data_IF_000661567109
#
_entry.id   IF_000661567109
#
_cell.length_a   1.000
_cell.length_b   1.000
_cell.length_c   1.000
_cell.angle_alpha   90.00
_cell.angle_beta   90.00
_cell.angle_gamma   90.00
#
_symmetry.space_group_name_H-M   'P 1'
#
loop_
_entity.id
_entity.type
_entity.pdbx_description
1 polymer ?
#
# COMPACT_ATOMS: atom_id res chain seq x y z
N UNK A 1 -0.69 44.20 34.16
CA UNK A 1 0.25 43.76 32.80
C UNK A 1 -0.08 42.46 33.23
N UNK A 2 -1.02 42.27 32.51
CA UNK A 2 -0.72 40.31 32.13
C UNK A 2 -0.10 39.71 30.58
N UNK A 3 0.59 39.56 30.63
CA UNK A 3 1.26 38.16 29.64
C UNK A 3 0.32 37.01 29.03
N UNK A 4 0.14 38.06 27.88
CA UNK A 4 -0.30 37.25 26.73
C UNK A 4 0.30 35.65 26.62
N UNK A 5 0.46 34.86 26.84
CA UNK A 5 1.09 33.88 26.18
C UNK A 5 0.66 33.73 24.98
N UNK A 6 1.65 33.72 24.15
CA UNK A 6 1.36 33.19 22.28
C UNK A 6 0.93 31.49 22.70
N UNK A 7 -0.41 30.98 22.81
CA UNK A 7 -0.62 29.49 22.43
C UNK A 7 -0.07 28.94 20.66
N UNK A 8 0.90 29.16 21.02
CA UNK A 8 1.78 28.30 19.58
C UNK A 8 0.83 27.06 18.87
N UNK A 9 -0.55 27.21 18.18
CA UNK A 9 -1.49 26.64 17.41
C UNK A 9 -0.31 25.57 16.67
N UNK A 10 0.23 24.67 17.34
CA UNK A 10 0.82 23.36 16.59
C UNK A 10 -0.53 23.06 15.32
N UNK A 11 0.21 23.30 13.90
CA UNK A 11 -0.81 22.65 13.13
C UNK A 11 -0.68 20.97 13.73
N UNK A 12 -1.80 20.21 13.66
CA UNK A 12 -2.04 18.88 13.40
C UNK A 12 -1.17 18.69 12.20
N UNK A 13 -0.16 18.08 11.85
CA UNK A 13 0.13 17.18 10.93
C UNK A 13 -0.76 16.21 10.63
N UNK A 14 -1.11 16.39 9.69
CA UNK A 14 -2.35 15.43 9.72
C UNK A 14 -1.33 14.37 8.75
N UNK A 15 -1.55 13.11 9.61
CA UNK A 15 -0.88 11.95 9.27
C UNK A 15 -1.87 11.56 8.51
N UNK A 16 -1.95 11.29 7.27
CA UNK A 16 -2.89 10.46 6.29
C UNK A 16 -3.02 9.31 6.39
N UNK A 17 -4.01 9.17 6.92
CA UNK A 17 -4.58 7.28 6.88
C UNK A 17 -4.89 7.13 5.75
N UNK A 18 -4.44 5.76 5.11
CA UNK A 18 -5.12 5.17 4.02
C UNK A 18 -6.26 4.37 4.80
N UNK A 19 -7.61 4.30 4.48
CA UNK A 19 -8.48 3.52 4.49
C UNK A 19 -8.75 2.24 3.27
N UNK A 20 -9.20 0.97 3.73
CA UNK A 20 -9.64 0.22 3.49
C UNK A 20 -10.66 -0.66 3.45
N UNK A 21 -11.28 -0.58 2.39
CA UNK A 21 -12.72 -1.35 2.37
C UNK A 21 -12.76 -2.39 1.48
N UNK A 22 -13.56 -3.75 2.18
CA UNK A 22 -13.73 -4.74 1.77
C UNK A 22 -15.39 -4.86 1.51
N UNK A 23 -15.21 -4.95 -0.04
CA UNK A 23 -16.12 -4.61 -1.29
C UNK A 23 -16.48 -6.09 -1.84
N UNK A 24 -17.67 -6.32 -2.50
CA UNK A 24 -17.92 -6.56 -3.59
C UNK A 24 -17.81 -6.26 -5.01
N UNK A 25 -16.94 -6.90 -5.70
CA UNK A 25 -16.52 -6.54 -7.15
C UNK A 25 -17.91 -7.05 -8.17
N UNK A 26 -17.91 -6.24 -9.27
CA UNK A 26 -18.81 -6.83 -10.32
C UNK A 26 -18.36 -5.88 -11.78
N UNK A 27 -18.41 -6.63 -12.60
CA UNK A 27 -18.10 -5.97 -14.45
C UNK A 27 -19.17 -6.43 -15.32
N UNK A 28 -19.21 -5.37 -16.18
CA UNK A 28 -20.12 -5.79 -17.35
C UNK A 28 -20.23 -4.52 -18.24
N UNK A 29 -20.94 -4.08 -18.66
CA UNK A 29 -21.67 -3.28 -19.90
C UNK A 29 -22.73 -1.85 -19.16
N UNK A 30 -22.39 -0.81 -19.43
CA UNK A 30 -23.32 0.57 -19.14
C UNK A 30 -24.42 0.28 -19.52
N UNK A 31 -24.72 -0.64 -20.27
CA UNK A 31 -26.53 -1.01 -20.38
C UNK A 31 -27.21 -2.29 -19.57
N UNK A 32 -27.14 -2.39 -18.87
CA UNK A 32 -27.23 -3.43 -17.68
C UNK A 32 -27.37 -3.14 -16.12
N UNK A 33 -29.04 -3.08 -16.39
CA UNK A 33 -29.39 -2.40 -14.95
C UNK A 33 -28.63 -2.86 -13.75
N UNK A 34 -28.43 -4.36 -14.11
CA UNK A 34 -27.98 -5.06 -12.33
C UNK A 34 -26.36 -6.02 -13.01
N UNK A 35 -25.70 -5.46 -12.24
CA UNK A 35 -24.20 -5.80 -12.78
C UNK A 35 -24.36 -7.22 -10.73
N UNK A 36 -24.12 -8.53 -11.31
CA UNK A 36 -24.08 -9.31 -10.64
C UNK A 36 -22.43 -9.67 -9.75
N UNK A 37 -22.68 -9.53 -8.13
CA UNK A 37 -21.70 -9.30 -7.59
C UNK A 37 -20.75 -10.96 -8.06
N UNK A 38 -19.26 -10.58 -8.69
CA UNK A 38 -18.67 -11.91 -9.39
C UNK A 38 -17.70 -12.50 -7.94
N UNK A 39 -17.37 -11.41 -7.04
CA UNK A 39 -16.26 -11.84 -5.75
C UNK A 39 -16.14 -10.89 -4.83
N UNK A 40 -14.95 -11.27 -3.72
CA UNK A 40 -14.71 -9.88 -3.14
C UNK A 40 -13.81 -9.11 -3.05
N UNK A 41 -13.67 -8.39 -3.07
CA UNK A 41 -12.62 -7.45 -3.39
C UNK A 41 -12.01 -6.40 -1.99
N UNK A 42 -11.31 -5.67 -2.32
CA UNK A 42 -10.74 -4.82 -1.55
C UNK A 42 -10.36 -3.47 -2.60
N UNK A 43 -10.88 -1.98 -1.95
CA UNK A 43 -10.91 -0.81 -1.94
C UNK A 43 -9.68 0.10 -1.52
N UNK A 44 -8.30 0.61 -1.40
CA UNK A 44 -7.68 1.72 -0.83
C UNK A 44 -8.58 2.96 -1.50
N UNK A 45 -8.53 3.48 -0.13
CA UNK A 45 -8.97 5.05 -0.29
C UNK A 45 -8.11 5.90 0.08
N UNK A 46 -7.24 6.93 -0.20
CA UNK A 46 -6.66 7.91 0.36
C UNK A 46 -7.45 8.95 0.37
N UNK A 47 -6.93 10.27 1.10
CA UNK A 47 -7.79 11.35 1.09
C UNK A 47 -8.37 11.79 -0.26
N UNK A 48 -7.78 12.06 -1.27
CA UNK A 48 -7.59 12.37 -2.43
C UNK A 48 -8.29 11.32 -3.60
N UNK A 49 -7.81 10.32 -3.17
CA UNK A 49 -8.55 9.04 -4.50
C UNK A 49 -8.49 7.93 -4.04
N UNK A 50 -8.99 6.68 -5.28
CA UNK A 50 -8.89 5.51 -4.57
C UNK A 50 -8.14 4.68 -5.85
N UNK A 51 -8.06 3.78 -5.05
CA UNK A 51 -7.36 2.08 -5.96
C UNK A 51 -8.49 1.27 -5.74
N UNK A 52 -8.47 1.06 -7.00
CA UNK A 52 -9.22 -0.32 -6.74
C UNK A 52 -8.63 -1.82 -8.00
N UNK A 53 -8.59 -3.03 -7.28
CA UNK A 53 -8.19 -3.90 -8.77
C UNK A 53 -9.45 -4.83 -8.86
N UNK A 54 -9.52 -5.41 -10.15
CA UNK A 54 -10.32 -6.11 -10.54
C UNK A 54 -10.22 -7.26 -10.60
N UNK A 55 -11.12 -8.42 -10.94
CA UNK A 55 -10.72 -9.92 -11.04
C UNK A 55 -9.31 -10.51 -11.38
N UNK A 56 -8.77 -9.27 -12.47
CA UNK A 56 -7.73 -9.88 -13.18
C UNK A 56 -6.29 -9.44 -12.25
N UNK A 57 -6.34 -8.54 -11.51
CA UNK A 57 -5.41 -8.30 -10.48
C UNK A 57 -4.73 -6.89 -10.89
N UNK A 58 -5.74 -6.38 -12.14
CA UNK A 58 -5.13 -4.54 -12.46
C UNK A 58 -6.01 -4.11 -11.69
N UNK A 59 -4.86 -3.19 -11.67
CA UNK A 59 -5.26 -1.76 -10.60
C UNK A 59 -5.51 -0.73 -10.96
N UNK A 60 -6.67 0.37 -10.75
CA UNK A 60 -7.83 1.11 -11.36
C UNK A 60 -7.32 2.16 -10.15
N UNK A 61 -6.46 3.02 -10.47
CA UNK A 61 -6.04 4.51 -9.85
C UNK A 61 -6.74 5.64 -10.01
N UNK A 62 -7.78 6.44 -9.54
CA UNK A 62 -8.24 7.32 -9.78
C UNK A 62 -7.32 8.67 -9.70
N UNK A 63 -7.53 9.70 -10.71
CA UNK A 63 -7.09 11.01 -10.94
C UNK A 63 -7.26 11.58 -9.55
N UNK A 64 -6.40 13.04 -8.89
CA UNK A 64 -6.90 13.32 -7.68
C UNK A 64 -8.31 13.87 -7.93
N UNK A 65 -9.34 13.60 -7.03
CA UNK A 65 -10.47 14.12 -6.70
C UNK A 65 -10.79 15.78 -6.59
N UNK A 66 -10.16 16.37 -7.31
CA UNK A 66 -10.34 18.29 -7.42
C UNK A 66 -11.96 18.12 -6.54
N UNK A 67 -12.06 19.43 -6.13
CA UNK A 67 -13.24 19.67 -5.04
C UNK A 67 -14.59 19.67 -5.57
N UNK A 68 -15.29 18.68 -4.92
CA UNK A 68 -16.75 18.80 -4.62
C UNK A 68 -17.52 19.44 -5.83
N UNK A 69 -17.99 18.87 -6.82
CA UNK A 69 -18.71 19.01 -7.42
C UNK A 69 -19.92 18.86 -7.23
N UNK A 70 -20.72 20.36 -6.40
CA UNK A 70 -21.67 20.15 -5.90
C UNK A 70 -22.77 19.89 -6.79
N UNK A 71 -22.84 18.31 -7.26
CA UNK A 71 -24.22 17.52 -7.82
C UNK A 71 -24.81 17.04 -6.45
N UNK A 72 -26.23 17.24 -6.61
CA UNK A 72 -26.81 16.94 -5.38
C UNK A 72 -26.90 15.42 -4.60
N UNK A 73 -25.92 14.65 -4.97
CA UNK A 73 -26.22 13.46 -4.89
C UNK A 73 -25.24 12.78 -3.86
N UNK A 74 -24.19 13.43 -3.00
CA UNK A 74 -23.07 12.89 -2.54
C UNK A 74 -21.78 11.84 -3.00
N UNK A 75 -21.56 12.46 -4.12
CA UNK A 75 -20.67 11.84 -4.98
C UNK A 75 -19.27 12.96 -5.04
N UNK A 76 -18.46 12.29 -5.35
CA UNK A 76 -17.19 12.13 -5.57
C UNK A 76 -16.80 11.78 -6.83
N UNK A 77 -16.64 12.38 -7.70
CA UNK A 77 -16.38 12.57 -9.21
C UNK A 77 -14.80 12.86 -9.66
N UNK A 78 -13.98 11.96 -10.47
CA UNK A 78 -12.32 12.16 -11.28
C UNK A 78 -12.56 11.85 -12.52
N UNK A 79 -11.82 12.31 -13.68
CA UNK A 79 -12.07 11.57 -14.67
C UNK A 79 -10.30 11.56 -15.08
N UNK A 80 -10.22 10.68 -16.34
CA UNK A 80 -8.93 10.85 -17.04
C UNK A 80 -9.51 10.59 -18.61
N UNK A 81 -8.68 10.63 -19.50
CA UNK A 81 -8.44 10.58 -20.84
C UNK A 81 -9.39 9.24 -21.46
N UNK A 82 -9.77 8.49 -20.82
CA UNK A 82 -10.37 6.71 -20.60
C UNK A 82 -11.03 6.59 -20.14
N UNK A 83 -10.97 6.82 -18.39
CA UNK A 83 -12.23 6.59 -17.96
C UNK A 83 -12.96 7.92 -16.72
N UNK A 84 -13.74 7.33 -16.49
CA UNK A 84 -14.62 7.95 -15.14
C UNK A 84 -14.45 7.34 -14.48
N UNK A 85 -14.17 8.06 -12.92
CA UNK A 85 -14.51 7.18 -11.33
C UNK A 85 -15.42 8.20 -10.57
N UNK A 86 -15.68 7.29 -9.92
CA UNK A 86 -17.01 7.74 -9.31
C UNK A 86 -17.49 6.79 -7.85
N UNK A 87 -17.79 7.61 -6.97
CA UNK A 87 -16.89 7.50 -5.59
C UNK A 87 -18.47 8.40 -4.61
N UNK A 88 -19.05 7.48 -3.69
CA UNK A 88 -20.06 7.73 -3.14
C UNK A 88 -19.45 8.24 -1.35
N UNK A 89 -19.86 9.50 -1.15
CA UNK A 89 -18.81 9.81 -0.08
C UNK A 89 -19.17 9.22 1.02
N UNK A 90 -20.26 7.92 1.30
CA UNK A 90 -20.42 7.28 2.40
C UNK A 90 -19.84 6.00 2.32
N UNK A 91 -19.02 6.23 1.50
CA UNK A 91 -17.70 4.88 0.68
C UNK A 91 -18.04 3.49 0.46
N UNK A 92 -19.51 3.59 0.60
CA UNK A 92 -20.22 2.13 0.37
C UNK A 92 -19.97 1.82 -1.00
N UNK A 93 -19.78 2.61 -2.02
CA UNK A 93 -19.70 2.19 -3.21
C UNK A 93 -18.45 3.37 -3.87
N UNK A 94 -18.24 1.79 -5.02
CA UNK A 94 -16.95 2.75 -6.02
C UNK A 94 -17.52 2.20 -7.50
N UNK A 95 -17.25 2.77 -8.77
CA UNK A 95 -17.90 2.93 -9.88
C UNK A 95 -16.44 3.54 -10.64
N UNK A 96 -16.16 2.79 -11.83
CA UNK A 96 -15.30 3.23 -12.67
C UNK A 96 -16.15 2.73 -14.11
N UNK A 97 -16.42 3.72 -15.08
CA UNK A 97 -16.37 3.58 -16.53
C UNK A 97 -15.31 4.13 -17.39
N UNK A 98 -15.47 2.99 -18.36
CA UNK A 98 -14.72 3.43 -19.50
C UNK A 98 -15.41 4.23 -20.45
N UNK A 99 -14.79 5.49 -21.07
CA UNK A 99 -15.35 6.10 -21.88
C UNK A 99 -15.85 5.78 -23.60
N UNK A 100 -14.84 4.82 -23.83
CA UNK A 100 -14.39 4.10 -25.34
C UNK A 100 -15.54 2.67 -25.22
N UNK A 101 -15.06 2.01 -24.11
CA UNK A 101 -15.66 0.57 -24.17
C UNK A 101 -16.82 0.41 -23.43
N UNK A 102 -17.03 1.10 -22.69
CA UNK A 102 -18.84 1.22 -21.82
C UNK A 102 -18.81 -0.09 -20.91
N UNK A 103 -17.35 -0.15 -20.45
CA UNK A 103 -16.83 -1.56 -19.50
C UNK A 103 -17.15 -0.59 -18.18
N UNK A 104 -18.46 -1.30 -17.40
CA UNK A 104 -18.23 -0.45 -16.05
C UNK A 104 -17.44 -1.80 -14.74
N UNK A 105 -16.99 -0.75 -14.07
CA UNK A 105 -16.13 -2.04 -13.12
C UNK A 105 -16.98 -1.11 -11.15
N UNK A 106 -17.65 -1.84 -10.49
CA UNK A 106 -18.24 -1.98 -9.50
C UNK A 106 -17.58 -2.16 -8.37
N UNK A 107 -17.66 -1.95 -7.14
CA UNK A 107 -17.22 -2.34 -6.38
C UNK A 107 -18.41 -1.61 -5.22
N UNK A 108 -18.99 -2.69 -4.78
CA UNK A 108 -20.33 -1.96 -4.03
C UNK A 108 -20.40 -3.26 -2.57
N UNK A 109 -21.35 -2.73 -1.42
CA UNK A 109 -21.71 -3.51 -0.36
C UNK A 109 -20.07 -3.21 0.38
N UNK A 110 -19.23 -1.98 0.35
CA UNK A 110 -18.01 -1.93 0.92
C UNK A 110 -18.26 -1.68 2.54
N UNK A 111 -17.56 -1.76 3.75
CA UNK A 111 -17.72 -1.88 4.56
C UNK A 111 -16.17 -1.83 4.97
N UNK A 112 -15.68 -0.37 5.56
CA UNK A 112 -14.77 -0.20 6.13
C UNK A 112 -13.64 -1.42 6.64
N UNK A 113 -12.42 -1.66 6.70
CA UNK A 113 -12.01 -2.88 6.89
C UNK A 113 -11.22 -2.22 8.86
N UNK A 114 -12.00 -2.51 9.77
CA UNK A 114 -11.70 -1.85 10.96
C UNK A 114 -10.12 -2.79 12.01
N UNK A 115 -10.14 -3.76 11.26
CA UNK A 115 -9.15 -4.57 11.18
C UNK A 115 -7.68 -3.98 11.07
N UNK A 116 -7.45 -2.59 10.33
CA UNK A 116 -6.55 -2.15 9.91
C UNK A 116 -6.35 -0.77 10.44
N UNK A 117 -6.33 -0.71 12.06
CA UNK A 117 -6.58 0.77 12.17
C UNK A 117 -4.90 1.37 12.39
N UNK A 118 -4.39 2.35 11.85
CA UNK A 118 -3.25 2.94 11.55
C UNK A 118 -2.81 3.53 12.91
N UNK A 119 -3.94 4.39 13.71
CA UNK A 119 -3.68 5.51 14.20
C UNK A 119 -3.64 5.12 15.84
N UNK A 120 -3.66 3.75 16.04
CA UNK A 120 -3.69 3.45 18.02
C UNK A 120 -3.16 2.36 18.34
N UNK A 121 -2.18 1.30 17.55
CA UNK A 121 -1.71 0.01 17.88
C UNK A 121 -1.05 -0.27 17.11
N UNK A 122 0.72 -0.22 17.45
CA UNK A 122 1.97 -1.59 17.68
C UNK A 122 2.04 -1.51 15.86
N UNK A 123 2.79 -0.66 15.07
CA UNK A 123 4.06 -0.86 14.67
C UNK A 123 5.20 -1.56 15.37
N UNK A 124 5.11 -1.10 16.72
CA UNK A 124 6.30 -1.69 17.25
C UNK A 124 7.32 -1.39 18.09
N UNK A 125 8.11 -1.33 18.14
CA UNK A 125 9.40 -0.41 18.83
C UNK A 125 10.06 -0.10 17.28
N UNK A 126 10.14 0.95 16.94
CA UNK A 126 11.20 1.62 16.10
C UNK A 126 12.27 0.49 15.66
N UNK A 127 12.87 -0.09 14.74
CA UNK A 127 14.03 -0.57 15.08
C UNK A 127 15.24 -0.01 15.31
N UNK A 128 15.95 -0.62 16.20
CA UNK A 128 17.32 -0.19 16.88
C UNK A 128 18.09 -0.91 16.37
N UNK A 129 19.35 -0.44 15.35
CA UNK A 129 20.50 -1.79 14.88
C UNK A 129 19.52 -2.99 14.35
N UNK A 130 19.02 -2.66 13.39
CA UNK A 130 18.57 -3.94 12.90
C UNK A 130 19.39 -4.62 11.32
N UNK A 131 20.68 -4.11 10.93
CA UNK A 131 21.20 -4.20 10.42
C UNK A 131 22.50 -5.83 10.91
N UNK A 132 22.50 -6.25 11.85
CA UNK A 132 23.31 -7.32 12.03
C UNK A 132 22.41 -8.82 11.73
N UNK A 133 20.97 -8.34 12.03
CA UNK A 133 20.10 -9.66 12.19
C UNK A 133 19.62 -9.45 10.49
N UNK A 134 19.87 -8.47 9.72
CA UNK A 134 19.27 -8.51 8.20
C UNK A 134 21.03 -9.47 7.74
N UNK A 135 21.93 -9.00 7.88
CA UNK A 135 23.07 -9.60 7.94
C UNK A 135 23.07 -10.98 8.48
N UNK A 136 22.25 -11.15 9.29
CA UNK A 136 22.44 -12.96 9.87
C UNK A 136 21.67 -13.56 8.92
N UNK A 137 20.30 -13.13 8.20
CA UNK A 137 19.39 -13.77 7.21
C UNK A 137 20.39 -14.03 6.01
N UNK A 138 21.07 -13.34 5.27
CA UNK A 138 22.02 -13.75 4.46
C UNK A 138 22.87 -14.40 4.88
N UNK A 139 23.86 -14.62 5.85
CA UNK A 139 24.77 -15.91 6.06
C UNK A 139 23.94 -17.16 5.97
N UNK A 140 22.84 -17.13 6.15
CA UNK A 140 22.09 -18.42 6.14
C UNK A 140 21.35 -18.52 4.95
N UNK A 141 20.90 -17.79 3.73
CA UNK A 141 20.58 -17.68 2.18
C UNK A 141 21.85 -17.99 1.62
N UNK A 142 22.87 -16.71 1.52
CA UNK A 142 23.50 -16.69 0.38
C UNK A 142 24.44 -18.02 -0.18
N UNK A 143 25.01 -18.34 -0.85
CA UNK A 143 26.29 -18.95 -1.61
C UNK A 143 27.47 -18.89 -0.87
N UNK A 144 28.01 -17.41 -1.24
CA UNK A 144 29.13 -17.33 -0.14
C UNK A 144 29.08 -15.79 0.73
N UNK A 145 28.37 -16.38 1.94
CA UNK A 145 28.27 -15.22 2.74
C UNK A 145 29.02 -14.30 3.03
N UNK A 146 30.38 -14.32 3.17
CA UNK A 146 31.51 -13.35 3.22
C UNK A 146 31.91 -12.51 2.12
N UNK A 147 31.42 -13.17 0.75
CA UNK A 147 31.84 -12.16 0.22
C UNK A 147 30.47 -10.71 -0.03
N UNK A 148 29.57 -11.10 0.45
CA UNK A 148 28.16 -9.82 0.77
C UNK A 148 28.55 -8.70 0.66
N UNK A 149 28.30 -8.06 -0.19
CA UNK A 149 28.42 -6.30 -0.43
C UNK A 149 26.90 -5.80 0.05
N UNK A 150 26.67 -5.05 1.20
CA UNK A 150 25.68 -4.22 0.80
C UNK A 150 25.70 -2.55 0.87
N UNK A 151 24.65 -2.43 0.51
CA UNK A 151 24.69 -0.68 -0.01
C UNK A 151 23.37 -0.23 -0.05
N UNK A 152 23.12 1.17 -0.38
CA UNK A 152 21.80 1.69 0.05
C UNK A 152 20.88 1.39 0.71
N UNK A 153 21.29 1.54 2.18
CA UNK A 153 20.08 0.48 3.21
C UNK A 153 19.25 2.67 3.76
N UNK A 154 18.07 2.04 3.83
CA UNK A 154 17.37 2.90 4.23
C UNK A 154 16.82 3.07 5.08
N UNK A 155 16.44 4.07 5.88
CA UNK A 155 15.72 3.97 7.07
C UNK A 155 14.49 3.38 7.31
N UNK A 156 14.15 2.57 8.81
CA UNK A 156 13.39 2.00 9.14
C UNK A 156 12.01 3.05 8.59
N UNK A 157 10.94 2.38 7.94
CA UNK A 157 9.96 3.43 7.48
C UNK A 157 8.59 2.59 8.16
N UNK A 158 7.74 3.03 8.45
CA UNK A 158 6.16 2.36 8.65
C UNK A 158 5.70 1.46 7.63
N UNK A 159 5.21 -0.10 7.76
CA UNK A 159 5.15 -0.42 6.94
C UNK A 159 3.83 -1.55 6.97
N UNK A 160 3.60 -2.34 6.50
CA UNK A 160 2.44 -3.52 6.80
C UNK A 160 2.44 -4.57 5.76
N UNK A 161 1.82 -6.02 6.11
CA UNK A 161 1.95 -7.00 5.23
C UNK A 161 0.57 -7.66 5.89
N UNK A 162 0.09 -8.28 5.16
CA UNK A 162 -1.24 -9.06 4.96
C UNK A 162 -0.70 -10.67 5.19
N UNK A 163 -0.97 -11.26 6.08
CA UNK A 163 -0.77 -12.84 6.21
C UNK A 163 -1.51 -13.48 6.84
N UNK A 164 -2.32 -14.57 6.19
CA UNK A 164 -3.34 -15.18 6.91
C UNK A 164 -4.68 -14.68 7.19
N UNK A 165 -4.49 -13.69 6.30
CA UNK A 165 -6.05 -12.30 6.24
C UNK A 165 -5.73 -11.62 7.42
N UNK A 166 -5.14 -11.75 7.88
CA UNK A 166 -4.82 -10.59 8.80
C UNK A 166 -3.00 -9.64 8.77
N UNK A 167 -3.71 -8.29 9.00
CA UNK A 167 -3.05 -7.11 8.85
C UNK A 167 -1.94 -6.72 10.24
N UNK A 168 -0.22 -7.28 9.69
CA UNK A 168 0.65 -7.10 10.64
C UNK A 168 1.68 -5.91 10.35
N UNK A 169 0.87 -4.83 11.07
CA UNK A 169 2.24 -3.88 11.07
C UNK A 169 3.57 -3.88 11.98
N UNK A 170 4.55 -3.07 11.32
CA UNK A 170 5.73 -3.13 11.60
C UNK A 170 6.79 -2.29 10.62
N UNK A 171 8.09 -2.60 10.62
CA UNK A 171 9.03 -1.61 9.76
C UNK A 171 9.74 -2.28 8.65
N UNK A 172 9.85 -1.37 7.81
CA UNK A 172 10.24 -2.31 6.28
C UNK A 172 11.68 -1.20 6.27
N UNK A 173 12.92 -2.25 6.12
CA UNK A 173 14.47 -1.41 5.34
C UNK A 173 14.68 -1.62 3.85
N UNK A 174 14.73 -1.49 2.68
CA UNK A 174 15.11 -1.47 1.73
C UNK A 174 16.51 -1.52 1.40
N UNK A 175 17.79 -2.53 0.97
CA UNK A 175 19.05 -2.70 0.86
C UNK A 175 19.55 -3.26 -0.40
N UNK A 176 20.32 -2.99 -1.07
CA UNK A 176 20.65 -3.98 -2.37
C UNK A 176 22.11 -4.56 -1.58
N UNK A 177 21.89 -6.03 -2.06
CA UNK A 177 23.21 -6.63 -1.92
C UNK A 177 23.30 -7.65 -2.89
N UNK A 178 24.90 -7.56 -3.03
CA UNK A 178 25.81 -8.29 -3.77
C UNK A 178 26.97 -9.23 -3.48
N UNK A 179 26.55 -10.16 -3.79
CA UNK A 179 27.23 -11.62 -3.60
C UNK A 179 27.40 -12.22 -4.32
N UNK A 180 28.67 -13.44 -4.49
CA UNK A 180 29.33 -14.61 -4.81
C UNK A 180 28.31 -15.75 -5.24
N UNK A 181 27.80 -16.58 -6.92
CA UNK A 181 27.32 -17.29 -6.55
C UNK A 181 28.53 -18.91 -6.39
N UNK A 182 27.97 -19.78 -6.73
CA UNK A 182 29.01 -20.86 -6.42
C UNK A 182 30.58 -21.27 -7.13
N UNK A 183 30.39 -20.53 -8.09
CA UNK A 183 31.20 -20.51 -9.51
C UNK A 183 32.41 -18.84 -8.90
N UNK A 184 32.44 -18.12 -8.10
CA UNK A 184 33.05 -17.73 -7.40
C UNK A 184 32.84 -15.77 -8.09
N UNK A 185 31.84 -16.03 -8.80
CA UNK A 185 31.35 -14.63 -9.25
C UNK A 185 30.41 -14.14 -9.08
N UNK A 186 30.50 -12.35 -8.73
CA UNK A 186 29.05 -11.74 -8.60
C UNK A 186 27.99 -12.11 -9.10
N UNK A 187 26.72 -12.07 -9.00
CA UNK A 187 25.41 -12.09 -9.42
C UNK A 187 24.97 -10.82 -9.75
N UNK A 188 25.64 -9.61 -9.30
CA UNK A 188 24.84 -8.18 -9.41
C UNK A 188 23.99 -7.87 -8.32
N UNK A 189 23.95 -6.90 -8.43
CA UNK A 189 23.36 -5.78 -6.87
C UNK A 189 21.63 -6.23 -7.41
N UNK A 190 20.97 -6.80 -5.98
CA UNK A 190 20.04 -7.26 -5.89
C UNK A 190 19.51 -6.07 -4.98
N UNK A 191 17.69 -6.02 -5.31
CA UNK A 191 17.19 -5.02 -3.93
C UNK A 191 16.47 -6.19 -3.09
N UNK A 192 16.60 -6.10 -1.87
CA UNK A 192 15.77 -6.62 -1.06
C UNK A 192 15.15 -5.55 -0.16
N UNK A 193 14.03 -5.75 0.07
CA UNK A 193 13.14 -5.83 1.41
C UNK A 193 12.45 -6.45 2.23
N UNK A 194 13.15 -6.15 3.15
CA UNK A 194 13.20 -6.76 5.10
C UNK A 194 12.20 -6.10 5.58
N UNK A 195 11.26 -7.11 6.52
CA UNK A 195 9.94 -6.79 7.31
C UNK A 195 10.41 -6.93 9.19
N UNK A 196 10.35 -6.06 9.62
CA UNK A 196 10.41 -6.35 10.96
C UNK A 196 9.58 -6.18 12.39
N UNK A 197 9.50 -6.47 13.07
CA UNK A 197 8.21 -5.99 14.37
C UNK A 197 9.22 -5.87 15.37
N UNK A 198 9.40 -5.12 16.54
CA UNK A 198 9.71 -5.27 17.69
C UNK A 198 11.14 -5.72 18.03
N UNK A 199 11.92 -4.83 16.71
CA UNK A 199 13.29 -5.81 16.20
C UNK A 199 13.39 -6.91 15.89
N UNK A 200 12.34 -7.69 15.89
CA UNK A 200 12.20 -9.00 15.34
C UNK A 200 12.40 -9.26 13.69
N UNK A 201 13.54 -9.77 12.86
CA UNK A 201 13.20 -9.91 11.40
C UNK A 201 12.55 -11.09 10.89
N UNK A 202 10.72 -10.69 10.73
CA UNK A 202 9.99 -11.22 10.29
C UNK A 202 10.03 -11.85 8.44
N UNK A 203 10.42 -11.10 8.21
CA UNK A 203 10.87 -11.30 6.55
C UNK A 203 11.46 -10.67 5.72
N UNK A 204 11.85 -11.22 4.72
CA UNK A 204 12.86 -10.86 3.60
C UNK A 204 12.68 -11.54 2.29
N UNK A 205 12.16 -10.49 1.14
CA UNK A 205 12.17 -10.84 0.09
C UNK A 205 13.11 -10.44 -1.33
N UNK A 206 13.62 -11.23 -2.17
CA UNK A 206 14.02 -10.52 -3.67
C UNK A 206 13.30 -9.59 -4.40
N UNK A 207 13.39 -8.16 -4.39
CA UNK A 207 12.41 -7.40 -4.19
C UNK A 207 12.72 -6.91 -6.40
N UNK A 208 13.77 -7.28 -6.79
CA UNK A 208 13.56 -7.23 -7.94
C UNK A 208 13.16 -7.58 -9.19
N UNK A 209 12.36 -8.67 -8.64
CA UNK A 209 11.21 -9.71 -9.13
C UNK A 209 9.74 -9.61 -9.31
N UNK A 210 9.52 -8.98 -8.01
CA UNK A 210 8.11 -8.58 -7.34
C UNK A 210 8.51 -7.27 -6.46
N UNK A 211 8.09 -5.84 -7.30
CA UNK A 211 7.51 -4.68 -6.18
C UNK A 211 6.42 -4.74 -5.46
N UNK A 212 5.88 -6.52 -5.11
CA UNK A 212 4.88 -6.25 -4.06
C UNK A 212 4.95 -7.16 -3.01
N UNK A 213 4.64 -6.54 -1.83
CA UNK A 213 4.90 -6.95 -0.71
C UNK A 213 3.66 -8.10 -0.04
N UNK A 214 2.76 -8.00 -0.38
CA UNK A 214 1.35 -8.25 0.19
C UNK A 214 0.40 -7.32 -1.20
N UNK A 215 -1.19 -7.94 -1.49
CA UNK A 215 -2.03 -7.50 -2.16
C UNK A 215 -2.41 -6.28 -1.67
N UNK A 216 -2.19 -5.38 -2.76
CA UNK A 216 -2.49 -3.69 -2.27
C UNK A 216 -1.11 -2.81 -1.95
N UNK A 217 0.26 -3.74 -1.03
CA UNK A 217 1.41 -2.76 -1.12
C UNK A 217 2.16 -3.09 -1.52
N UNK A 218 2.59 -2.21 -2.15
CA UNK A 218 4.14 -1.59 -3.26
C UNK A 218 5.36 -1.80 -2.10
N UNK A 219 6.74 -2.22 -2.40
CA UNK A 219 8.01 -1.87 -1.70
C UNK A 219 8.06 -0.34 -2.25
N UNK A 220 8.08 0.72 -1.21
CA UNK A 220 8.18 1.97 -1.48
C UNK A 220 10.17 2.28 -0.38
N UNK A 221 10.93 2.07 -1.21
CA UNK A 221 12.00 2.47 -0.84
C UNK A 221 12.03 4.13 -0.53
N UNK A 222 12.43 4.92 0.77
CA UNK A 222 12.91 5.63 0.62
C UNK A 222 14.38 5.98 1.52
N UNK A 223 15.26 6.62 0.73
CA UNK A 223 17.28 6.59 1.10
C UNK A 223 16.85 7.49 1.71
#
# INVERSE_FOLDING_TARGET
MEKIIYCLLLFPFFVFADDFYNCKYAMGIETEENLNYLANATVRVTNDRFVAQDLTHKEHKSPKFTEFTEFADNLSIAEDSEKVYVLANDRTKYVITTKISNLVFKWGNCTLDLSIDFENEKFGNKPVNFFPKIKSYFRDVLKDPDSAKYSNISKPQKDFIIEYGKVITGYSVCLYVNAKNSFGSYTGKKLYWAFLKDNKLLRVNDAQDSIVITRWHNISCSY
#
